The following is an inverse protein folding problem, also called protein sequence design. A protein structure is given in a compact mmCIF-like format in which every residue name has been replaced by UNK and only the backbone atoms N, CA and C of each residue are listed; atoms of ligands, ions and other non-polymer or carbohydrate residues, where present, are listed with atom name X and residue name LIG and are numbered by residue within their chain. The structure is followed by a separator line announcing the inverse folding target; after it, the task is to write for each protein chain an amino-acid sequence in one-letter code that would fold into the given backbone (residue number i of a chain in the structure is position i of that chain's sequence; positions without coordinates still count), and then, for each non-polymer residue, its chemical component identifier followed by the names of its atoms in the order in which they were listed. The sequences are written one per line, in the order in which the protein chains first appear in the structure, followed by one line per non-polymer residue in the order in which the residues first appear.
data_IF_997686386696
#
_entry.id   IF_997686386696
#
_cell.length_a   1.000
_cell.length_b   1.000
_cell.length_c   1.000
_cell.angle_alpha   90.00
_cell.angle_beta   90.00
_cell.angle_gamma   90.00
#
_symmetry.space_group_name_H-M   'P 1'
#
loop_
_entity.id
_entity.type
_entity.pdbx_description
1 polymer ?
#
# COMPACT_ATOMS: atom_id res chain seq x y z
N UNK A 1 -3.15 -8.63 29.88
CA UNK A 1 -2.55 -9.10 29.09
C UNK A 1 -2.53 -8.36 27.81
N UNK A 2 -1.25 -7.96 27.73
CA UNK A 2 -1.43 -6.62 26.85
C UNK A 2 -1.47 -6.83 25.52
N UNK A 3 -2.23 -5.81 24.63
CA UNK A 3 -2.30 -6.41 23.58
C UNK A 3 -0.73 -5.42 22.11
N UNK A 4 -0.22 -6.60 21.56
CA UNK A 4 1.15 -6.31 20.70
C UNK A 4 0.69 -5.76 19.85
N UNK A 5 0.38 -4.18 19.89
CA UNK A 5 0.34 -3.16 19.26
C UNK A 5 0.87 -2.72 18.08
N UNK A 6 1.99 -3.06 18.16
CA UNK A 6 3.02 -3.29 16.35
C UNK A 6 3.09 -4.49 16.22
N UNK A 7 2.75 -5.47 16.41
CA UNK A 7 2.60 -7.09 15.47
C UNK A 7 0.98 -7.12 14.81
N UNK A 8 -0.13 -6.21 15.63
CA UNK A 8 -1.40 -5.95 14.84
C UNK A 8 -1.43 -5.24 13.77
N UNK A 9 -0.48 -3.99 14.06
CA UNK A 9 -0.28 -3.39 12.87
C UNK A 9 0.49 -4.35 11.70
N UNK A 10 1.54 -4.41 11.93
CA UNK A 10 2.29 -5.62 10.74
C UNK A 10 1.24 -6.40 9.85
N UNK A 11 0.65 -7.37 10.83
CA UNK A 11 -0.42 -8.10 10.61
C UNK A 11 -1.46 -7.32 9.71
N UNK A 12 -2.20 -5.92 10.04
CA UNK A 12 -3.16 -5.70 9.19
C UNK A 12 -2.67 -5.21 7.94
N UNK A 13 -1.22 -4.58 7.29
CA UNK A 13 -0.74 -4.13 6.56
C UNK A 13 -0.49 -5.57 5.29
N UNK A 14 0.08 -6.39 6.16
CA UNK A 14 0.14 -8.01 5.36
C UNK A 14 -0.75 -8.40 4.81
N UNK A 15 -2.18 -8.36 5.44
CA UNK A 15 -3.19 -9.04 5.56
C UNK A 15 -4.32 -7.86 4.01
N UNK A 16 -3.92 -6.44 3.92
CA UNK A 16 -4.17 -5.88 3.53
C UNK A 16 -3.33 -5.68 2.17
N UNK A 17 -2.60 -6.16 2.18
CA UNK A 17 -1.57 -6.26 0.90
C UNK A 17 -1.76 -7.85 0.21
N UNK A 18 -2.18 -8.74 0.87
CA UNK A 18 -2.55 -10.10 0.56
C UNK A 18 -3.98 -9.72 -0.12
N UNK A 19 -4.84 -9.52 0.40
CA UNK A 19 -6.18 -8.67 -0.14
C UNK A 19 -6.53 -8.10 -0.80
N UNK A 20 -5.52 -7.35 -1.84
CA UNK A 20 -5.86 -6.01 -2.47
C UNK A 20 -6.43 -4.84 -2.08
N UNK A 21 -6.53 -5.03 -0.64
CA UNK A 21 -7.54 -3.77 0.37
C UNK A 21 -6.58 -2.45 0.36
N UNK A 22 -7.33 -1.44 -0.32
CA UNK A 22 -6.63 -0.11 -0.53
C UNK A 22 -6.62 0.59 0.60
N UNK A 23 -7.25 0.35 1.82
CA UNK A 23 -7.39 0.90 3.24
C UNK A 23 -7.17 0.14 4.43
N UNK A 24 -6.41 0.56 5.38
CA UNK A 24 -6.59 -0.13 6.96
C UNK A 24 -6.97 1.10 7.95
N UNK A 25 -7.57 0.55 8.80
CA UNK A 25 -7.89 1.81 9.86
C UNK A 25 -7.64 0.71 11.10
N UNK A 26 -6.83 1.65 11.70
CA UNK A 26 -5.94 1.46 12.80
C UNK A 26 -6.18 2.30 13.97
N UNK A 27 -6.49 2.50 15.48
CA UNK A 27 -6.32 3.21 16.19
C UNK A 27 -5.48 4.33 16.50
N UNK A 28 -5.39 5.74 16.80
CA UNK A 28 -3.98 6.23 16.77
C UNK A 28 -3.23 6.19 18.34
N UNK A 29 -2.19 6.06 18.46
CA UNK A 29 -1.27 5.92 19.92
C UNK A 29 -0.03 7.09 19.19
N UNK A 30 0.63 7.26 19.91
CA UNK A 30 2.12 8.11 19.67
C UNK A 30 2.96 6.63 19.08
N UNK A 31 3.35 6.08 19.58
CA UNK A 31 3.84 4.79 18.80
C UNK A 31 3.50 4.75 17.22
N UNK A 32 2.33 4.22 17.44
CA UNK A 32 1.54 3.79 15.93
C UNK A 32 2.30 5.17 14.78
N UNK A 33 2.12 6.57 15.66
CA UNK A 33 2.02 7.71 14.30
C UNK A 33 3.47 7.52 14.17
N UNK A 34 4.49 7.60 14.65
CA UNK A 34 6.09 7.26 14.65
C UNK A 34 5.98 6.00 13.38
N UNK A 35 5.68 4.70 13.76
CA UNK A 35 5.43 3.62 12.94
C UNK A 35 5.13 4.36 11.69
N UNK A 36 4.02 4.54 11.51
CA UNK A 36 3.28 4.78 10.02
C UNK A 36 4.45 6.23 9.69
N UNK A 37 5.04 7.13 10.19
CA UNK A 37 5.83 8.00 9.62
C UNK A 37 6.42 7.32 8.91
N UNK A 38 7.62 6.46 9.32
CA UNK A 38 8.75 5.51 8.84
C UNK A 38 8.04 4.85 7.54
N UNK A 39 7.09 4.28 7.78
CA UNK A 39 6.54 3.01 6.20
C UNK A 39 5.82 4.29 5.63
N UNK A 40 5.21 5.08 5.72
CA UNK A 40 5.58 6.53 4.35
C UNK A 40 6.75 7.10 3.81
N UNK A 41 7.79 7.31 4.99
CA UNK A 41 8.80 7.21 4.15
C UNK A 41 9.49 6.20 3.11
N UNK A 42 9.51 4.80 4.02
CA UNK A 42 10.43 3.66 3.19
C UNK A 42 9.70 3.55 1.96
N UNK A 43 8.12 3.99 1.92
CA UNK A 43 7.35 3.59 0.71
C UNK A 43 6.30 2.90 0.75
N UNK A 44 6.31 2.34 1.62
CA UNK A 44 4.87 1.13 1.81
C UNK A 44 4.23 1.21 2.25
N UNK A 45 3.68 2.43 2.58
CA UNK A 45 2.20 3.32 2.65
C UNK A 45 2.30 4.58 1.54
N UNK A 46 1.29 4.82 0.64
CA UNK A 46 1.19 5.24 -0.35
C UNK A 46 0.80 6.97 0.78
N UNK A 47 -0.25 6.32 1.72
CA UNK A 47 -0.74 8.04 2.11
C UNK A 47 -1.70 7.43 4.00
N UNK A 48 -1.24 8.24 4.26
CA UNK A 48 -2.40 8.15 5.95
C UNK A 48 -3.18 9.64 5.65
N UNK A 49 -4.48 8.97 6.47
CA UNK A 49 -5.20 9.64 6.60
C UNK A 49 -6.14 9.64 8.28
N UNK A 50 -5.56 10.56 8.86
CA UNK A 50 -5.90 10.68 10.73
C UNK A 50 -7.50 11.56 10.68
N UNK A 51 -8.33 10.38 11.29
CA UNK A 51 -9.90 10.60 11.13
C UNK A 51 -10.17 11.10 12.85
N UNK A 52 -10.62 11.27 13.48
CA UNK A 52 -11.19 11.59 14.67
C UNK A 52 -12.78 11.22 14.88
N UNK A 53 -12.91 11.00 15.76
CA UNK A 53 -14.70 9.97 15.64
C UNK A 53 -14.93 9.72 17.50
N UNK A 54 -15.86 10.45 18.06
CA UNK A 54 -16.35 9.82 18.88
C UNK A 54 -14.89 10.00 20.13
N UNK A 55 -14.07 11.37 20.31
CA UNK A 55 -12.50 11.24 20.89
C UNK A 55 -11.73 10.20 20.74
N UNK A 56 -11.71 9.51 19.81
CA UNK A 56 -10.58 8.36 19.09
C UNK A 56 -10.12 8.89 17.88
N UNK A 57 -8.91 8.55 17.63
CA UNK A 57 -8.00 9.25 16.64
C UNK A 57 -7.87 7.86 15.88
N UNK A 58 -8.12 8.02 14.40
CA UNK A 58 -7.47 6.71 13.75
C UNK A 58 -7.02 7.17 12.36
N UNK A 59 -5.74 6.05 12.21
CA UNK A 59 -5.12 6.06 10.81
C UNK A 59 -5.90 5.29 9.84
N UNK A 60 -6.25 5.82 8.48
CA UNK A 60 -6.39 5.40 7.38
C UNK A 60 -5.37 5.29 6.33
N UNK A 61 -5.11 3.62 5.93
CA UNK A 61 -3.34 4.02 5.65
C UNK A 61 -3.79 3.43 4.47
N UNK A 62 -3.04 3.63 2.94
CA UNK A 62 -3.48 3.09 1.58
C UNK A 62 -2.30 2.68 1.89
N UNK A 63 -1.97 1.37 0.89
CA UNK A 63 -1.25 0.15 0.91
C UNK A 63 -0.68 0.14 -0.73
N UNK A 64 0.55 0.04 -0.63
CA UNK A 64 1.14 -0.10 -1.88
C UNK A 64 0.73 -1.56 -2.55
N UNK A 65 0.27 -1.68 -4.02
CA UNK A 65 1.00 -2.92 -4.43
C UNK A 65 2.22 -3.15 -4.93
N UNK A 66 2.80 -3.79 -4.59
CA UNK A 66 4.47 -4.11 -4.99
C UNK A 66 4.55 -4.20 -6.44
N UNK A 67 5.35 -3.66 -7.16
CA UNK A 67 6.09 -3.66 -8.17
C UNK A 67 6.85 -5.00 -8.88
N UNK A 68 7.23 -5.93 -7.68
CA UNK A 68 6.87 -7.22 -8.13
C UNK A 68 6.13 -8.07 -8.52
N UNK A 69 4.66 -7.46 -8.21
CA UNK A 69 3.68 -8.42 -7.70
C UNK A 69 2.96 -8.30 -9.37
N UNK A 70 3.35 -7.46 -10.09
CA UNK A 70 2.84 -6.65 -11.79
C UNK A 70 3.06 -8.60 -12.70
N UNK A 71 2.15 -8.47 -13.23
CA UNK A 71 2.20 -9.98 -13.79
C UNK A 71 2.71 -9.40 -15.14
N UNK A 72 3.66 -11.19 -15.77
CA UNK A 72 3.36 -10.63 -16.81
C UNK A 72 2.86 -11.44 -18.31
N UNK A 73 1.93 -10.82 -19.20
CA UNK A 73 1.69 -11.45 -19.57
C UNK A 73 1.77 -11.54 -21.13
N UNK A 74 1.23 -12.96 -21.18
CA UNK A 74 1.57 -13.76 -22.72
C UNK A 74 3.58 -13.97 -22.63
N UNK A 75 4.19 -13.95 -21.67
CA UNK A 75 5.54 -13.79 -21.41
C UNK A 75 6.33 -12.30 -21.87
N UNK A 76 5.66 -11.68 -21.84
CA UNK A 76 6.05 -10.46 -21.74
C UNK A 76 5.64 -9.76 -23.07
N UNK A 77 4.97 -10.56 -24.49
CA UNK A 77 4.09 -9.50 -25.16
C UNK A 77 2.82 -8.52 -24.98
N UNK A 78 2.15 -9.27 -24.15
CA UNK A 78 1.09 -8.04 -23.59
C UNK A 78 1.66 -6.99 -22.46
N UNK A 79 0.92 -5.88 -22.45
CA UNK A 79 0.87 -4.62 -21.71
C UNK A 79 0.63 -4.63 -20.64
N UNK A 80 0.64 -4.43 -19.26
CA UNK A 80 -0.32 -4.13 -18.29
C UNK A 80 -0.27 -2.71 -17.69
N UNK A 81 -1.12 -1.72 -18.07
CA UNK A 81 -1.16 -0.49 -17.51
C UNK A 81 -1.57 -0.10 -16.63
N UNK A 82 -0.79 0.27 -15.58
CA UNK A 82 -1.15 0.58 -14.01
C UNK A 82 -0.82 2.20 -13.65
N UNK A 83 -1.74 2.31 -12.88
CA UNK A 83 -1.63 4.11 -11.81
C UNK A 83 0.02 3.78 -11.03
N UNK A 84 0.81 4.62 -11.01
CA UNK A 84 1.51 4.83 -9.76
C UNK A 84 1.64 6.65 -9.64
N UNK A 85 2.85 6.48 -8.41
CA UNK A 85 2.98 7.67 -7.65
C UNK A 85 3.37 8.67 -8.64
N UNK A 86 3.96 8.87 -9.66
CA UNK A 86 4.37 9.20 -10.80
C UNK A 86 3.22 9.99 -11.98
N UNK A 87 1.92 8.96 -12.06
CA UNK A 87 0.88 8.89 -13.28
C UNK A 87 0.56 7.55 -13.43
N UNK A 88 0.35 7.60 -14.83
CA UNK A 88 -0.01 6.26 -15.57
C UNK A 88 0.88 5.23 -16.14
N UNK A 89 1.54 4.66 -16.28
CA UNK A 89 3.09 3.76 -16.78
C UNK A 89 2.44 2.34 -16.70
N UNK A 90 3.47 1.85 -18.06
CA UNK A 90 3.46 0.44 -18.17
C UNK A 90 4.05 -0.56 -17.07
N UNK A 91 3.83 -2.15 -17.11
CA UNK A 91 4.54 -2.55 -16.43
C UNK A 91 5.59 -2.74 -16.56
N UNK A 92 6.83 -2.39 -17.85
CA UNK A 92 8.10 -2.70 -17.82
C UNK A 92 8.62 -1.60 -16.70
N UNK A 93 8.06 -0.55 -17.31
CA UNK A 93 8.63 1.31 -16.52
C UNK A 93 8.43 0.77 -14.86
N UNK A 94 7.57 0.29 -14.68
CA UNK A 94 7.02 0.67 -13.51
C UNK A 94 7.79 -0.42 -12.67
N UNK A 95 8.49 -1.72 -13.16
CA UNK A 95 9.18 -2.73 -13.11
C UNK A 95 10.48 -2.11 -12.85
N UNK A 96 11.20 -1.38 -13.56
CA UNK A 96 12.76 -0.39 -14.01
C UNK A 96 12.68 0.47 -12.73
N UNK A 97 11.72 1.19 -12.09
CA UNK A 97 11.43 2.35 -11.22
C UNK A 97 11.26 1.61 -10.30
N UNK A 98 10.96 -0.15 -9.60
CA UNK A 98 10.51 -0.12 -8.87
C UNK A 98 9.07 0.45 -7.91
N UNK A 99 8.58 0.82 -8.98
CA UNK A 99 7.16 1.49 -8.31
C UNK A 99 5.55 1.09 -8.96
N UNK A 100 4.93 0.47 -8.20
CA UNK A 100 3.34 0.09 -8.89
C UNK A 100 2.43 0.32 -7.97
N UNK A 101 1.29 0.72 -8.37
CA UNK A 101 0.04 0.71 -7.05
C UNK A 101 -1.60 -0.22 -7.92
N UNK A 102 -2.08 0.40 -8.46
CA UNK A 102 -3.05 -0.34 -9.15
C UNK A 102 -2.90 -0.54 -10.79
N UNK A 103 -3.43 -1.81 -10.81
CA UNK A 103 -3.50 -2.11 -12.34
C UNK A 103 -5.10 -1.59 -12.95
N UNK A 104 -4.88 -1.34 -14.29
CA UNK A 104 -5.85 -0.59 -14.22
C UNK A 104 -6.51 -1.48 -15.67
N UNK A 105 -5.82 -1.77 -16.38
CA UNK A 105 -6.22 -2.64 -17.35
C UNK A 105 -4.93 -3.82 -17.69
N UNK A 106 -5.48 -4.79 -18.71
CA UNK A 106 -4.58 -5.12 -19.29
C UNK A 106 -4.67 -5.39 -21.20
N UNK A 107 -3.46 -5.15 -22.22
CA UNK A 107 -3.32 -5.51 -23.36
C UNK A 107 -2.69 -6.49 -23.62
N UNK A 108 -3.58 -7.75 -24.53
CA UNK A 108 -3.09 -8.45 -25.52
C UNK A 108 -3.49 -8.74 -26.49
#
# INVERSE_FOLDING_TARGET
MGKDTIADIITSIRNADMNKKGTIRIGSTNIIENIVKILLQEGFIDNVRKHGEHNKYFFGLRIYSNYQQIPRILGGMGIVILSTSWGIMIDREARLEGIGREILCYIW
#
